data_IF_267181556012
#
_entry.id   IF_267181556012
#
_cell.length_a   1.000
_cell.length_b   1.000
_cell.length_c   1.000
_cell.angle_alpha   90.00
_cell.angle_beta   90.00
_cell.angle_gamma   90.00
#
_symmetry.space_group_name_H-M   'P 1'
#
loop_
_entity.id
_entity.type
_entity.pdbx_description
1 polymer ?
#
# COMPACT_ATOMS: atom_id res chain seq x y z
N UNK A 1 -6.27 -29.42 -4.92
CA UNK A 1 -7.03 -28.51 -3.99
C UNK A 1 -8.16 -27.74 -4.86
N UNK A 2 -9.17 -27.20 -3.90
CA UNK A 2 -10.13 -26.55 -4.67
C UNK A 2 -11.00 -25.30 -3.48
N UNK A 3 -11.04 -24.35 -4.28
CA UNK A 3 -11.91 -23.60 -3.36
C UNK A 3 -13.36 -23.88 -3.33
N UNK A 4 -14.09 -24.03 -1.81
CA UNK A 4 -15.15 -24.60 -1.70
C UNK A 4 -16.21 -23.41 -1.16
N UNK A 5 -15.89 -22.22 -0.49
CA UNK A 5 -16.59 -21.51 -0.38
C UNK A 5 -15.34 -19.75 0.05
N UNK A 6 -15.97 -19.05 -0.74
CA UNK A 6 -15.62 -17.53 0.01
C UNK A 6 -16.48 -16.68 0.70
N UNK A 7 -16.31 -16.25 1.32
CA UNK A 7 -16.95 -15.47 2.61
C UNK A 7 -16.35 -13.89 2.27
N UNK A 8 -17.42 -12.98 2.07
CA UNK A 8 -16.93 -11.72 1.83
C UNK A 8 -17.30 -10.60 2.93
N UNK A 9 -16.71 -9.92 3.66
CA UNK A 9 -17.32 -9.02 4.56
C UNK A 9 -17.07 -7.63 4.44
N UNK A 10 -17.54 -6.86 4.38
CA UNK A 10 -17.83 -5.14 3.86
C UNK A 10 -17.39 -4.84 5.93
N UNK A 11 -15.85 -4.15 6.37
CA UNK A 11 -15.88 -3.71 7.50
C UNK A 11 -14.93 -2.57 7.39
N UNK A 12 -15.51 -2.00 8.44
CA UNK A 12 -14.97 -0.37 8.61
C UNK A 12 -13.82 -0.30 10.25
N UNK A 13 -13.17 -0.38 9.39
CA UNK A 13 -11.07 -0.19 10.73
C UNK A 13 -11.33 1.42 11.01
N UNK A 14 -11.73 1.72 12.40
CA UNK A 14 -11.73 2.59 13.77
C UNK A 14 -9.77 3.06 13.77
N UNK A 15 -9.94 4.52 13.43
CA UNK A 15 -8.26 4.74 13.52
C UNK A 15 -8.47 5.23 14.97
N UNK A 16 -7.26 5.42 15.57
CA UNK A 16 -6.45 6.24 17.04
C UNK A 16 -6.99 7.67 16.46
N UNK A 17 -6.73 8.26 15.19
CA UNK A 17 -6.94 9.52 15.04
C UNK A 17 -7.32 9.83 13.58
N UNK A 18 -7.93 11.00 13.57
CA UNK A 18 -8.51 11.37 12.12
C UNK A 18 -6.65 11.63 11.17
N UNK A 19 -6.81 10.78 10.13
CA UNK A 19 -5.65 10.83 9.00
C UNK A 19 -6.15 11.78 7.56
N UNK A 20 -5.76 12.90 7.78
CA UNK A 20 -5.63 13.60 7.06
C UNK A 20 -4.64 13.80 5.47
N UNK A 21 -5.04 13.52 4.36
CA UNK A 21 -4.37 13.76 3.01
C UNK A 21 -5.03 14.92 1.99
N UNK A 22 -4.46 15.30 1.42
CA UNK A 22 -4.59 16.03 0.02
C UNK A 22 -6.09 16.53 -0.02
N UNK A 23 -6.89 15.09 -0.16
CA UNK A 23 -8.41 14.75 -0.75
C UNK A 23 -9.40 14.86 0.27
N UNK A 24 -9.31 14.06 1.31
CA UNK A 24 -9.94 14.00 2.80
C UNK A 24 -9.27 13.90 3.73
N UNK A 25 -10.28 13.46 5.09
CA UNK A 25 -9.78 13.72 6.08
C UNK A 25 -10.78 12.24 6.47
N UNK A 26 -10.48 11.11 7.41
CA UNK A 26 -10.63 9.36 7.68
C UNK A 26 -11.21 9.85 8.82
N UNK A 27 -12.07 9.45 9.80
CA UNK A 27 -11.95 9.01 11.04
C UNK A 27 -12.17 7.38 11.07
N UNK A 28 -12.33 6.40 9.90
CA UNK A 28 -12.35 5.28 9.75
C UNK A 28 -11.89 5.33 8.25
N UNK A 29 -11.83 3.76 8.40
CA UNK A 29 -11.21 3.23 7.26
C UNK A 29 -11.93 1.89 6.38
N UNK A 30 -12.71 2.12 4.97
CA UNK A 30 -13.21 0.78 4.47
C UNK A 30 -12.57 -0.40 4.74
N UNK A 31 -12.73 -1.57 4.85
CA UNK A 31 -11.97 -2.90 4.17
C UNK A 31 -12.68 -3.81 3.95
N UNK A 32 -12.60 -4.55 3.20
CA UNK A 32 -13.00 -5.77 2.06
C UNK A 32 -12.79 -6.89 2.67
N UNK A 33 -12.97 -7.69 3.78
CA UNK A 33 -11.81 -9.47 4.32
C UNK A 33 -12.84 -10.21 3.36
N UNK A 34 -11.59 -10.73 2.77
CA UNK A 34 -12.30 -12.13 1.95
C UNK A 34 -11.67 -13.68 2.90
N UNK A 35 -12.52 -14.46 3.11
CA UNK A 35 -12.01 -15.61 3.78
C UNK A 35 -12.80 -16.83 2.86
N UNK A 36 -11.20 -17.40 2.56
CA UNK A 36 -11.35 -18.29 1.55
C UNK A 36 -11.47 -20.04 2.02
N UNK A 37 -11.88 -20.60 1.65
CA UNK A 37 -12.28 -22.15 2.42
C UNK A 37 -11.76 -23.01 1.30
N UNK A 38 -10.89 -24.15 1.21
CA UNK A 38 -10.37 -25.34 0.61
C UNK A 38 -11.37 -26.48 1.21
N UNK A 39 -11.42 -27.21 -0.07
CA UNK A 39 -11.73 -28.77 0.14
C UNK A 39 -10.69 -29.93 0.87
N UNK A 40 -9.15 -28.96 1.52
CA UNK A 40 -8.81 -29.55 2.26
C UNK A 40 -8.80 -28.71 4.01
N UNK A 41 -9.90 -28.13 3.86
CA UNK A 41 -10.34 -27.38 5.43
C UNK A 41 -8.98 -26.17 5.36
N UNK A 42 -8.47 -26.03 4.47
CA UNK A 42 -7.37 -24.92 4.70
C UNK A 42 -8.52 -23.65 4.42
N UNK A 43 -7.97 -22.45 5.31
CA UNK A 43 -8.35 -21.13 5.27
C UNK A 43 -7.65 -20.24 5.07
N UNK A 44 -7.76 -19.50 4.50
CA UNK A 44 -7.06 -17.87 3.81
C UNK A 44 -7.53 -16.98 3.86
N UNK A 45 -7.25 -16.01 4.24
CA UNK A 45 -7.62 -14.48 4.12
C UNK A 45 -6.88 -13.88 3.11
N UNK A 46 -7.78 -12.59 2.66
CA UNK A 46 -7.16 -11.68 2.17
C UNK A 46 -7.81 -10.29 2.66
N UNK A 47 -7.32 -9.17 1.97
CA UNK A 47 -7.66 -8.06 2.27
C UNK A 47 -7.96 -6.84 0.98
N UNK A 48 -9.18 -5.99 0.98
CA UNK A 48 -9.12 -5.15 -0.25
C UNK A 48 -9.53 -3.62 0.50
N UNK A 49 -8.91 -3.18 0.13
CA UNK A 49 -9.06 -1.36 0.87
C UNK A 49 -8.95 -0.25 -0.44
N UNK A 50 -10.58 -0.60 -0.79
CA UNK A 50 -10.90 0.37 -2.08
C UNK A 50 -10.70 2.01 -1.49
N UNK A 51 -10.16 2.97 -2.32
CA UNK A 51 -10.07 4.41 -2.36
C UNK A 51 -11.11 4.77 -3.26
N UNK A 52 -12.05 5.70 -3.76
CA UNK A 52 -12.52 6.55 -5.15
C UNK A 52 -11.25 7.30 -5.76
N UNK A 53 -10.58 7.65 -4.95
CA UNK A 53 -9.11 8.84 -5.56
C UNK A 53 -8.53 7.93 -5.85
N UNK A 54 -8.00 6.80 -5.29
CA UNK A 54 -6.82 5.94 -5.96
C UNK A 54 -7.04 4.83 -6.57
N UNK A 55 -8.27 3.84 -6.24
CA UNK A 55 -8.46 2.64 -6.95
C UNK A 55 -9.52 2.61 -7.24
N UNK A 56 -10.56 3.69 -7.92
CA UNK A 56 -11.37 3.97 -8.03
C UNK A 56 -12.40 3.27 -7.78
N UNK A 57 -12.69 2.56 -6.90
CA UNK A 57 -13.43 1.34 -6.42
C UNK A 57 -14.05 2.26 -5.32
N UNK A 58 -15.58 2.08 -4.43
CA UNK A 58 -16.05 2.60 -3.87
C UNK A 58 -16.34 1.28 -2.49
N UNK A 59 -16.76 1.56 -1.17
CA UNK A 59 -16.94 0.20 -0.51
C UNK A 59 -17.62 -0.45 -0.92
N UNK A 60 -18.72 -0.01 -0.92
CA UNK A 60 -20.14 -1.08 -1.64
C UNK A 60 -19.80 -1.39 -2.81
N UNK A 61 -18.99 -0.65 -3.92
CA UNK A 61 -18.89 -1.27 -5.20
C UNK A 61 -17.92 -2.58 -5.45
N UNK A 62 -17.21 -2.46 -4.44
CA UNK A 62 -15.67 -3.31 -4.01
C UNK A 62 -16.54 -4.81 -3.24
N UNK A 63 -17.34 -4.30 -2.75
CA UNK A 63 -18.49 -5.75 -1.68
C UNK A 63 -18.92 -6.10 -2.61
N UNK A 64 -19.99 -5.76 -3.41
CA UNK A 64 -21.17 -6.31 -4.43
C UNK A 64 -20.00 -6.89 -5.29
N UNK A 65 -19.30 -6.39 -6.05
CA UNK A 65 -18.37 -6.76 -7.15
C UNK A 65 -17.31 -8.24 -6.79
N UNK A 66 -17.51 -8.01 -5.66
CA UNK A 66 -16.46 -9.60 -4.70
C UNK A 66 -17.39 -10.47 -4.68
N UNK A 67 -18.79 -9.82 -4.18
CA UNK A 67 -19.70 -11.19 -3.78
C UNK A 67 -21.13 -11.29 -5.08
N UNK A 68 -20.96 -11.03 -6.08
CA UNK A 68 -21.80 -10.97 -7.15
C UNK A 68 -20.82 -12.07 -8.26
N UNK A 69 -19.78 -10.77 -8.71
CA UNK A 69 -19.07 -11.04 -10.03
C UNK A 69 -18.14 -11.94 -9.99
N UNK A 70 -17.43 -11.51 -8.74
CA UNK A 70 -15.90 -12.45 -8.92
C UNK A 70 -15.44 -13.74 -8.30
N UNK A 71 -16.28 -14.29 -6.90
CA UNK A 71 -16.38 -15.19 -6.02
C UNK A 71 -16.97 -16.42 -6.79
N UNK A 72 -17.86 -16.07 -7.33
CA UNK A 72 -18.44 -17.49 -7.83
C UNK A 72 -18.30 -17.96 -8.97
N UNK A 73 -17.20 -17.46 -8.94
CA UNK A 73 -16.45 -17.85 -10.88
C UNK A 73 -15.20 -18.60 -10.22
N UNK A 74 -14.67 -18.51 -8.83
CA UNK A 74 -13.43 -19.28 -8.24
C UNK A 74 -13.99 -20.09 -7.66
N UNK A 75 -15.24 -20.71 -7.38
CA UNK A 75 -15.61 -21.80 -6.84
C UNK A 75 -15.33 -23.21 -7.36
N UNK A 76 -14.45 -24.06 -6.87
CA UNK A 76 -13.85 -24.99 -7.57
C UNK A 76 -12.62 -25.07 -7.92
N UNK A 77 -12.21 -23.63 -8.22
CA UNK A 77 -10.56 -23.47 -9.04
C UNK A 77 -9.85 -23.49 -7.84
N UNK A 78 -8.38 -23.81 -8.29
CA UNK A 78 -7.26 -24.25 -7.38
C UNK A 78 -6.24 -22.86 -6.66
N UNK A 79 -6.51 -22.13 -5.61
CA UNK A 79 -5.71 -21.31 -5.35
C UNK A 79 -4.11 -21.37 -5.82
N UNK A 80 -3.50 -22.24 -6.41
CA UNK A 80 -2.10 -22.45 -6.57
C UNK A 80 -2.04 -21.89 -7.83
N UNK A 81 -3.09 -22.22 -8.67
CA UNK A 81 -2.98 -21.67 -10.00
C UNK A 81 -3.65 -20.18 -10.53
N UNK A 82 -2.68 -19.42 -9.51
CA UNK A 82 -2.91 -17.93 -9.64
C UNK A 82 -2.95 -16.96 -10.74
N UNK A 83 -2.08 -17.32 -11.61
CA UNK A 83 -2.18 -17.15 -12.94
C UNK A 83 -3.58 -16.70 -13.47
N UNK A 84 -4.33 -18.40 -13.75
CA UNK A 84 -5.53 -18.46 -13.71
C UNK A 84 -6.12 -17.59 -13.48
N UNK A 85 -6.54 -18.00 -11.80
CA UNK A 85 -7.48 -17.30 -10.77
C UNK A 85 -7.46 -15.30 -11.93
N UNK A 86 -5.93 -14.84 -11.44
CA UNK A 86 -6.06 -13.47 -12.36
C UNK A 86 -6.48 -13.12 -13.90
N UNK A 87 -6.72 -14.03 -14.38
CA UNK A 87 -7.46 -13.91 -15.66
C UNK A 87 -8.67 -14.27 -15.65
N UNK A 88 -9.71 -15.20 -14.72
CA UNK A 88 -10.50 -15.15 -14.77
C UNK A 88 -11.48 -13.95 -13.77
N UNK A 89 -10.50 -13.39 -12.84
CA UNK A 89 -11.00 -12.01 -12.52
C UNK A 89 -11.06 -10.73 -13.42
N UNK A 90 -9.98 -10.75 -14.12
CA UNK A 90 -10.04 -10.25 -15.38
C UNK A 90 -10.55 -10.10 -16.85
N UNK A 91 -11.42 -11.51 -16.36
CA UNK A 91 -12.40 -11.42 -17.55
C UNK A 91 -13.81 -11.11 -16.86
N UNK A 92 -14.08 -11.58 -15.65
CA UNK A 92 -14.91 -10.84 -14.95
C UNK A 92 -15.26 -9.05 -14.87
N UNK A 93 -14.64 -8.72 -14.60
CA UNK A 93 -14.62 -7.36 -13.89
C UNK A 93 -12.87 -6.58 -14.62
N UNK A 94 -13.30 -5.20 -15.19
CA UNK A 94 -12.16 -4.13 -15.55
C UNK A 94 -11.74 -4.09 -15.18
N UNK A 95 -10.32 -3.81 -14.19
CA UNK A 95 -9.77 -2.84 -13.22
C UNK A 95 -9.71 -3.71 -12.06
N UNK A 96 -10.39 -3.05 -11.39
CA UNK A 96 -11.00 -3.52 -9.66
C UNK A 96 -10.11 -3.85 -8.77
N UNK A 97 -8.63 -3.30 -9.09
CA UNK A 97 -7.74 -3.75 -7.62
C UNK A 97 -7.97 -4.16 -6.60
N UNK A 98 -8.28 -3.09 -6.23
CA UNK A 98 -8.74 -3.46 -4.76
C UNK A 98 -9.24 -5.11 -4.42
N UNK A 99 -10.50 -5.07 -4.86
CA UNK A 99 -11.52 -6.67 -5.08
C UNK A 99 -10.62 -7.80 -5.29
N UNK A 100 -9.44 -7.53 -6.58
CA UNK A 100 -8.78 -8.71 -7.16
C UNK A 100 -7.46 -9.03 -5.78
N UNK A 101 -7.31 -7.71 -5.29
CA UNK A 101 -6.03 -8.02 -4.08
C UNK A 101 -6.47 -8.47 -3.31
N UNK A 102 -7.48 -8.59 -2.48
CA UNK A 102 -8.31 -9.30 -1.58
C UNK A 102 -8.15 -10.93 -1.85
N UNK A 103 -8.69 -11.14 -3.00
CA UNK A 103 -8.81 -12.55 -3.89
C UNK A 103 -7.39 -13.52 -3.65
N UNK A 104 -6.44 -12.57 -4.42
CA UNK A 104 -4.70 -12.90 -4.66
C UNK A 104 -3.99 -12.95 -3.16
N UNK A 105 -4.27 -12.01 -2.25
CA UNK A 105 -3.76 -12.30 -0.90
C UNK A 105 -4.41 -13.70 0.06
N UNK A 106 -5.74 -13.67 -0.06
CA UNK A 106 -6.21 -15.25 0.48
C UNK A 106 -5.93 -16.28 -0.66
N UNK A 107 -5.01 -16.24 -1.84
CA UNK A 107 -5.07 -17.79 -2.69
C UNK A 107 -3.38 -17.50 -1.92
N UNK A 108 -2.60 -16.58 -1.73
CA UNK A 108 -0.93 -16.77 -1.01
C UNK A 108 -0.84 -17.24 0.26
N UNK A 109 -2.23 -16.59 1.09
CA UNK A 109 -2.15 -17.19 2.35
C UNK A 109 -2.45 -18.59 2.35
N UNK A 110 -3.70 -19.05 1.53
CA UNK A 110 -3.83 -20.26 1.35
C UNK A 110 -2.69 -21.19 0.94
N UNK A 111 -1.93 -20.66 -0.24
CA UNK A 111 -0.86 -21.39 -0.28
C UNK A 111 0.21 -21.93 0.50
N UNK A 112 0.65 -20.45 1.23
CA UNK A 112 1.37 -20.93 2.60
C UNK A 112 1.27 -21.88 3.23
N UNK A 113 -0.19 -21.50 3.65
CA UNK A 113 -0.21 -22.35 4.82
C UNK A 113 -0.60 -24.00 4.40
N UNK A 114 -1.04 -24.21 3.26
CA UNK A 114 -0.96 -25.70 2.38
C UNK A 114 0.46 -25.95 2.26
N UNK A 115 1.59 -25.29 2.13
CA UNK A 115 2.89 -25.76 1.59
C UNK A 115 3.64 -25.81 3.34
N UNK A 116 3.04 -24.94 4.24
CA UNK A 116 3.67 -25.39 5.48
C UNK A 116 4.82 -23.54 5.62
N UNK A 117 4.49 -23.13 4.27
CA UNK A 117 5.54 -22.10 4.34
C UNK A 117 4.99 -20.59 4.50
N UNK A 118 6.18 -19.72 5.55
CA UNK A 118 5.63 -18.40 5.22
C UNK A 118 5.67 -18.09 3.66
N UNK A 119 4.89 -16.97 3.22
CA UNK A 119 4.13 -16.37 2.27
C UNK A 119 5.77 -16.08 1.14
N UNK A 120 6.47 -15.28 1.77
CA UNK A 120 8.04 -14.49 1.67
C UNK A 120 8.82 -16.00 0.95
N UNK A 121 8.93 -17.06 1.76
CA UNK A 121 9.16 -18.38 0.86
C UNK A 121 9.23 -18.56 -0.66
N UNK A 122 7.74 -18.72 -0.84
CA UNK A 122 7.13 -18.80 -1.96
C UNK A 122 7.38 -17.58 -3.32
N UNK A 123 7.84 -16.15 -2.43
CA UNK A 123 8.04 -15.28 -3.54
C UNK A 123 9.71 -15.38 -3.67
N UNK A 124 10.49 -16.12 -3.15
CA UNK A 124 12.15 -16.60 -3.34
C UNK A 124 12.77 -16.20 -2.53
N UNK A 125 12.43 -16.33 -0.76
CA UNK A 125 12.98 -16.20 0.52
C UNK A 125 13.06 -14.44 0.60
N UNK A 126 14.12 -14.55 2.11
CA UNK A 126 13.97 -13.31 2.76
C UNK A 126 15.29 -12.80 1.77
N UNK A 127 15.47 -11.46 1.32
CA UNK A 127 16.34 -10.83 0.77
C UNK A 127 16.85 -10.00 2.63
N UNK A 128 16.43 -9.36 3.05
CA UNK A 128 15.93 -8.25 4.04
C UNK A 128 16.21 -9.21 5.59
N UNK A 129 16.59 -8.59 6.73
CA UNK A 129 16.11 -9.43 8.16
C UNK A 129 15.05 -8.61 8.87
N UNK A 130 14.84 -7.38 8.04
CA UNK A 130 13.46 -6.84 9.58
C UNK A 130 13.10 -5.51 7.95
N UNK A 131 12.09 -4.89 8.57
CA UNK A 131 11.46 -3.66 7.69
C UNK A 131 11.57 -2.56 8.51
N UNK A 132 12.87 -1.62 8.42
CA UNK A 132 12.29 -0.11 8.70
C UNK A 132 10.85 0.37 8.44
N UNK A 133 10.47 0.46 8.93
CA UNK A 133 8.94 1.59 8.88
C UNK A 133 8.82 3.02 9.17
N UNK A 134 8.61 4.05 8.45
CA UNK A 134 8.53 5.66 8.28
C UNK A 134 7.39 5.64 9.58
N UNK A 135 7.82 7.14 9.91
CA UNK A 135 6.81 7.80 10.93
C UNK A 135 5.62 8.52 10.06
N UNK A 136 4.63 8.38 9.30
CA UNK A 136 3.87 8.91 8.73
C UNK A 136 3.16 10.46 9.30
N UNK A 137 2.96 11.78 8.92
CA UNK A 137 2.43 12.80 9.27
C UNK A 137 1.48 13.20 8.50
N UNK A 138 0.13 13.48 8.90
CA UNK A 138 -0.66 13.95 8.38
C UNK A 138 -0.63 15.48 8.03
N UNK A 139 -1.64 16.17 7.22
CA UNK A 139 -1.50 17.62 6.95
C UNK A 139 -2.17 18.05 8.15
N UNK A 140 -1.12 18.89 8.73
CA UNK A 140 -1.15 19.51 9.69
C UNK A 140 -0.80 21.32 9.90
N UNK A 141 -1.08 22.25 11.07
CA UNK A 141 -0.11 23.25 11.02
C UNK A 141 1.50 22.66 11.23
N UNK A 142 2.70 24.17 10.57
CA UNK A 142 3.91 23.47 10.32
C UNK A 142 4.31 23.47 11.91
N UNK A 143 4.10 24.07 12.53
CA UNK A 143 4.74 23.69 14.03
C UNK A 143 4.17 22.87 14.88
N UNK A 144 2.86 22.08 14.25
CA UNK A 144 2.47 20.40 14.38
C UNK A 144 3.21 19.96 13.96
N UNK A 145 3.68 19.73 12.54
CA UNK A 145 4.25 18.68 12.13
C UNK A 145 5.62 18.41 12.82
N UNK A 146 5.81 19.87 12.75
CA UNK A 146 7.57 19.66 13.25
C UNK A 146 7.65 19.23 14.94
N UNK A 147 6.74 19.47 15.86
CA UNK A 147 6.34 19.03 16.92
C UNK A 147 6.37 17.61 17.04
N UNK A 148 5.86 16.76 16.31
CA UNK A 148 5.96 15.23 16.02
C UNK A 148 6.96 14.59 15.52
N UNK A 149 7.25 15.19 14.89
CA UNK A 149 8.53 14.87 13.51
C UNK A 149 9.61 14.57 15.08
N UNK A 150 9.83 15.59 15.75
CA UNK A 150 10.74 15.61 16.42
C UNK A 150 10.92 14.52 17.81
N UNK A 151 9.30 14.25 17.68
CA UNK A 151 8.55 13.38 18.88
C UNK A 151 9.38 11.70 18.15
N UNK A 152 8.78 11.49 17.49
CA UNK A 152 8.90 10.38 16.33
C UNK A 152 10.89 9.95 16.77
N UNK A 153 11.38 10.85 15.94
CA UNK A 153 12.63 11.07 16.24
C UNK A 153 13.22 10.42 17.62
N UNK A 154 12.86 11.54 18.59
CA UNK A 154 13.62 10.99 20.20
C UNK A 154 12.69 9.30 20.25
N UNK A 155 11.61 8.96 19.49
CA UNK A 155 11.38 7.50 19.90
C UNK A 155 11.93 6.45 18.81
N UNK A 156 13.03 7.20 18.24
CA UNK A 156 13.77 6.01 17.43
C UNK A 156 13.59 5.89 16.05
N UNK A 157 13.08 7.02 15.03
CA UNK A 157 12.31 6.70 14.01
C UNK A 157 13.77 7.37 13.54
N UNK A 158 14.03 6.73 12.26
CA UNK A 158 15.25 7.27 11.32
C UNK A 158 14.25 7.90 9.90
N UNK A 159 13.62 7.63 9.97
CA UNK A 159 12.60 7.85 8.43
C UNK A 159 11.34 8.84 8.86
N UNK A 160 10.67 10.23 8.47
CA UNK A 160 9.35 11.00 8.60
C UNK A 160 9.31 10.79 6.86
N UNK A 161 7.66 10.69 7.02
CA UNK A 161 7.15 10.53 5.52
C UNK A 161 6.07 11.84 6.54
N UNK A 162 6.25 12.77 5.70
CA UNK A 162 4.85 13.96 5.44
C UNK A 162 3.88 13.73 4.64
N UNK A 163 2.91 14.27 4.92
CA UNK A 163 1.73 14.73 4.02
C UNK A 163 1.78 15.92 3.05
N UNK A 164 1.76 16.60 2.15
CA UNK A 164 1.58 18.20 1.87
C UNK A 164 0.60 18.23 0.37
N UNK A 165 0.43 18.78 0.07
CA UNK A 165 -0.45 19.29 -0.99
C UNK A 165 -2.18 20.30 -1.06
N UNK A 166 -2.06 20.86 -0.03
CA UNK A 166 -3.02 22.05 0.39
C UNK A 166 -2.51 22.95 -0.28
N UNK A 167 -2.03 23.45 0.55
CA UNK A 167 -1.75 25.00 -0.23
C UNK A 167 -0.22 25.17 -0.34
N UNK A 168 0.69 25.39 -1.60
CA UNK A 168 1.91 25.03 -2.12
C UNK A 168 2.84 26.20 -0.58
N UNK A 169 2.23 27.49 -0.53
CA UNK A 169 3.11 28.37 0.29
C UNK A 169 3.16 28.01 1.39
N UNK A 170 2.06 27.37 2.10
CA UNK A 170 2.16 26.70 3.70
C UNK A 170 2.90 25.81 3.67
N UNK A 171 2.99 24.53 2.38
CA UNK A 171 3.58 23.17 2.18
C UNK A 171 5.45 23.49 2.26
N UNK A 172 5.89 24.69 1.52
CA UNK A 172 6.84 24.73 1.72
C UNK A 172 7.29 25.43 3.16
N UNK A 173 6.52 25.79 4.22
CA UNK A 173 6.79 26.55 5.59
C UNK A 173 6.62 24.97 6.50
N UNK A 174 5.72 23.91 5.92
CA UNK A 174 5.65 22.18 6.40
C UNK A 174 7.29 21.48 6.35
N UNK A 175 7.23 21.72 5.01
CA UNK A 175 8.43 20.70 5.28
C UNK A 175 9.69 21.46 5.30
N UNK A 176 10.15 22.78 5.50
CA UNK A 176 11.08 23.44 6.14
C UNK A 176 11.08 23.51 8.03
N UNK A 177 9.75 23.47 8.57
CA UNK A 177 9.69 23.05 9.88
C UNK A 177 10.08 21.84 9.87
N UNK A 178 10.00 20.62 9.31
CA UNK A 178 10.01 19.48 9.83
C UNK A 178 11.51 19.21 9.51
N UNK A 179 11.93 19.63 8.39
CA UNK A 179 13.53 19.64 8.56
C UNK A 179 14.21 20.00 9.18
N UNK A 180 14.05 21.39 9.56
CA UNK A 180 14.45 22.12 11.24
C UNK A 180 14.72 21.21 12.40
N UNK A 181 13.06 20.82 12.59
CA UNK A 181 13.01 19.81 13.61
C UNK A 181 13.95 18.38 13.78
N UNK A 182 13.66 17.91 12.48
CA UNK A 182 14.54 16.49 12.65
C UNK A 182 16.18 16.73 12.46
N UNK A 183 16.56 17.61 11.50
CA UNK A 183 18.24 17.70 11.19
C UNK A 183 18.58 16.68 10.01
N UNK A 184 19.49 16.77 9.95
CA UNK A 184 19.81 16.62 8.27
C UNK A 184 20.56 14.78 8.28
N UNK A 185 20.35 14.38 9.41
CA UNK A 185 20.78 13.18 9.53
C UNK A 185 19.37 11.76 9.60
N UNK A 186 18.10 12.31 9.24
CA UNK A 186 16.77 11.48 9.59
C UNK A 186 16.53 11.72 8.38
N UNK A 187 15.88 10.92 7.46
CA UNK A 187 15.40 10.41 6.17
C UNK A 187 14.29 11.32 6.51
N UNK A 188 14.00 12.34 5.05
CA UNK A 188 12.69 13.03 4.80
C UNK A 188 11.92 13.00 3.64
N UNK A 189 10.45 11.93 3.76
CA UNK A 189 10.33 11.97 2.65
C UNK A 189 8.55 12.59 2.38
N UNK A 190 8.52 13.20 1.15
CA UNK A 190 7.34 14.63 1.25
C UNK A 190 6.36 13.75 0.47
N UNK A 191 4.97 13.67 0.55
CA UNK A 191 4.47 13.00 -0.07
C UNK A 191 2.88 14.51 -0.65
N UNK A 192 2.84 14.21 -1.92
CA UNK A 192 1.86 15.68 -2.17
C UNK A 192 0.97 14.87 -2.34
N UNK A 193 0.38 13.62 -3.03
CA UNK A 193 -0.89 12.90 -3.12
C UNK A 193 -1.66 14.16 -4.39
N UNK A 194 -0.93 14.16 -5.32
CA UNK A 194 -1.40 15.01 -6.17
C UNK A 194 -1.63 16.85 -5.98
N UNK A 195 -1.74 17.11 -5.32
CA UNK A 195 -2.22 18.54 -4.55
C UNK A 195 -1.02 19.70 -5.33
N UNK A 196 -0.33 19.46 -5.42
CA UNK A 196 0.20 20.39 -6.69
C UNK A 196 -0.06 20.44 -8.21
N UNK A 197 -0.81 19.05 -8.24
CA UNK A 197 -1.61 19.41 -9.56
C UNK A 197 -0.65 19.35 -10.82
N UNK A 198 0.59 20.22 -11.07
CA UNK A 198 0.99 20.81 -12.01
C UNK A 198 2.48 21.14 -12.14
N UNK A 199 3.02 20.69 -13.27
CA UNK A 199 4.65 21.07 -13.25
C UNK A 199 4.81 22.63 -12.84
N UNK A 200 4.43 23.42 -13.12
CA UNK A 200 4.67 24.94 -12.77
C UNK A 200 4.68 24.93 -11.13
N UNK A 201 3.44 24.79 -10.63
CA UNK A 201 3.83 24.34 -9.01
C UNK A 201 4.63 23.93 -8.30
N UNK A 202 4.60 22.79 -8.87
CA UNK A 202 5.91 21.68 -8.61
C UNK A 202 7.12 22.00 -7.99
N UNK A 203 7.34 22.72 -9.33
CA UNK A 203 8.80 23.01 -9.83
C UNK A 203 9.05 24.85 -9.22
N UNK A 204 7.95 25.36 -8.82
CA UNK A 204 7.85 26.77 -7.36
C UNK A 204 8.29 26.22 -6.42
N UNK A 205 7.27 24.97 -5.74
CA UNK A 205 7.77 24.67 -4.37
C UNK A 205 8.99 23.97 -4.03
N UNK A 206 9.13 23.11 -5.18
CA UNK A 206 10.21 22.26 -5.27
C UNK A 206 11.85 23.02 -4.96
N UNK A 207 11.91 24.53 -5.81
CA UNK A 207 12.74 25.36 -6.07
C UNK A 207 13.04 25.90 -4.36
N UNK A 208 11.93 26.32 -3.41
CA UNK A 208 12.50 26.91 -2.16
C UNK A 208 12.48 25.88 -1.43
N UNK A 209 13.01 24.41 -1.17
CA UNK A 209 12.86 23.47 -0.56
C UNK A 209 13.77 22.65 -0.93
N UNK A 210 14.90 23.30 -1.88
CA UNK A 210 15.89 21.96 -2.39
C UNK A 210 16.94 21.92 -1.29
N UNK A 211 17.21 22.72 -0.51
CA UNK A 211 18.44 22.37 0.64
C UNK A 211 17.34 21.82 1.51
N UNK A 212 16.47 21.06 1.66
CA UNK A 212 15.88 20.68 2.48
C UNK A 212 16.30 18.85 2.40
N UNK A 213 17.01 18.56 1.62
CA UNK A 213 17.50 16.94 1.71
C UNK A 213 16.71 16.46 1.67
N UNK A 214 15.43 16.04 0.89
CA UNK A 214 14.56 15.02 0.72
C UNK A 214 15.16 14.37 0.15
N UNK A 215 14.62 12.68 0.52
CA UNK A 215 14.88 11.44 -0.06
C UNK A 215 13.73 11.52 -1.35
N UNK A 216 13.10 11.59 -1.29
CA UNK A 216 11.88 12.07 -2.98
C UNK A 216 10.69 12.83 -2.16
N UNK A 217 10.00 13.34 -3.90
CA UNK A 217 8.83 13.94 -3.93
C UNK A 217 8.14 12.77 -4.24
N UNK A 218 6.81 12.43 -3.63
CA UNK A 218 5.88 11.67 -4.58
C UNK A 218 4.58 12.09 -4.90
N UNK A 219 4.52 12.22 -5.90
CA UNK A 219 3.11 12.05 -6.57
C UNK A 219 2.93 14.09 -6.83
N UNK A 220 3.76 14.18 -7.23
CA UNK A 220 2.95 15.75 -7.04
C UNK A 220 2.61 16.36 -8.20
N UNK A 221 2.17 16.05 -9.22
CA UNK A 221 1.45 15.96 -10.06
C UNK A 221 0.15 15.14 -10.41
N UNK A 222 -1.15 15.43 -10.96
CA UNK A 222 -2.22 15.10 -11.20
C UNK A 222 -1.98 13.44 -11.53
N UNK A 223 -2.12 11.77 -11.07
CA UNK A 223 -1.87 10.88 -11.99
C UNK A 223 -2.06 10.36 -13.06
N UNK A 224 -2.78 10.95 -13.73
CA UNK A 224 -2.71 10.58 -15.53
C UNK A 224 -1.87 11.66 -16.06
N UNK A 225 -1.34 12.78 -15.19
CA UNK A 225 0.02 13.44 -16.11
C UNK A 225 1.21 12.79 -15.94
N UNK A 226 1.11 11.44 -16.73
CA UNK A 226 2.59 11.15 -16.59
C UNK A 226 3.86 11.45 -17.26
N UNK A 227 3.87 12.90 -18.30
CA UNK A 227 4.16 13.73 -19.22
C UNK A 227 4.60 14.83 -17.90
N UNK A 228 3.98 15.23 -17.55
CA UNK A 228 4.18 16.66 -16.56
C UNK A 228 5.37 15.95 -15.43
N UNK A 229 4.73 14.57 -14.78
CA UNK A 229 5.77 14.52 -14.22
C UNK A 229 7.14 13.79 -14.22
N UNK A 230 7.52 13.21 -16.08
CA UNK A 230 8.30 13.03 -16.27
C UNK A 230 9.84 14.34 -17.13
N UNK A 231 8.76 15.42 -16.69
CA UNK A 231 8.91 17.09 -17.45
C UNK A 231 9.52 17.66 -16.01
N UNK A 232 8.87 17.17 -14.42
CA UNK A 232 8.98 17.47 -13.39
C UNK A 232 10.62 16.73 -12.68
N UNK A 233 10.89 15.80 -13.37
CA UNK A 233 11.93 14.56 -12.94
C UNK A 233 13.30 15.15 -13.54
N UNK A 234 12.93 15.34 -15.23
CA UNK A 234 14.22 16.17 -15.76
C UNK A 234 14.65 17.62 -15.33
N UNK A 235 13.88 18.44 -14.45
CA UNK A 235 14.39 19.51 -14.17
C UNK A 235 14.43 19.26 -12.53
N UNK A 236 14.77 18.53 -11.70
CA UNK A 236 14.85 18.77 -10.59
C UNK A 236 15.95 17.92 -10.08
N UNK A 237 16.40 18.29 -9.17
CA UNK A 237 17.51 17.24 -8.18
C UNK A 237 17.16 16.47 -7.19
N UNK A 238 15.80 16.38 -6.69
CA UNK A 238 15.54 15.75 -5.79
C UNK A 238 14.42 14.46 -6.65
N UNK A 239 15.15 13.33 -6.20
CA UNK A 239 14.05 12.40 -6.32
C UNK A 239 12.77 12.39 -6.67
N UNK A 240 12.46 11.83 -7.86
CA UNK A 240 10.48 11.81 -7.93
C UNK A 240 9.92 10.40 -7.95
N UNK A 241 8.97 10.08 -7.37
CA UNK A 241 8.11 8.78 -7.09
C UNK A 241 6.99 9.00 -7.38
N UNK A 242 6.54 7.62 -8.30
CA UNK A 242 5.45 7.96 -8.76
C UNK A 242 4.47 6.63 -7.97
N UNK A 243 3.03 7.10 -7.26
CA UNK A 243 2.39 6.82 -6.63
C UNK A 243 0.87 6.39 -6.95
N UNK A 244 -0.70 6.83 -7.41
CA UNK A 244 -1.42 6.92 -7.83
C UNK A 244 -1.54 7.18 -9.48
N UNK A 245 -0.60 7.37 -10.10
CA UNK A 245 -0.14 7.50 -11.58
C UNK A 245 0.07 5.89 -12.15
N UNK A 246 0.55 5.04 -11.21
CA UNK A 246 0.96 3.91 -11.16
C UNK A 246 -0.05 2.76 -10.62
N UNK A 247 -0.95 1.89 -11.62
CA UNK A 247 -1.66 0.61 -11.19
C UNK A 247 -1.25 -0.59 -11.66
N UNK A 248 -0.24 -0.66 -12.88
CA UNK A 248 -0.08 -1.93 -13.36
C UNK A 248 0.62 -1.85 -14.73
N UNK A 249 0.41 -3.02 -15.68
CA UNK A 249 1.54 -2.75 -16.70
C UNK A 249 1.14 -1.97 -17.39
N UNK A 250 0.06 -1.20 -17.96
CA UNK A 250 -0.22 -0.04 -19.04
C UNK A 250 0.92 1.20 -18.36
N UNK A 251 0.56 1.71 -17.06
CA UNK A 251 0.98 2.80 -16.65
C UNK A 251 3.01 2.39 -16.69
N UNK A 252 3.30 1.49 -15.93
CA UNK A 252 4.23 0.81 -15.92
C UNK A 252 5.42 0.91 -16.92
N UNK A 253 4.55 0.46 -18.09
CA UNK A 253 4.93 1.36 -19.42
C UNK A 253 5.27 2.44 -19.98
N UNK A 254 4.04 3.46 -19.89
CA UNK A 254 4.20 4.69 -19.94
C UNK A 254 5.64 5.42 -19.13
N UNK A 255 5.59 5.18 -17.83
CA UNK A 255 6.84 5.40 -16.88
C UNK A 255 8.40 4.60 -17.15
N UNK A 256 8.27 3.59 -17.81
CA UNK A 256 9.51 3.59 -18.20
C UNK A 256 10.11 3.99 -19.73
N UNK A 257 8.97 4.33 -20.31
CA UNK A 257 9.10 4.52 -21.85
C UNK A 257 9.15 6.10 -21.63
N UNK A 258 8.77 7.00 -20.97
CA UNK A 258 8.96 8.15 -20.71
C UNK A 258 10.31 8.45 -19.64
N UNK A 259 11.10 7.83 -18.97
CA UNK A 259 11.53 8.03 -17.62
C UNK A 259 10.93 8.76 -16.74
N UNK A 260 9.62 8.49 -16.55
CA UNK A 260 8.66 9.67 -15.54
C UNK A 260 9.15 9.37 -14.01
N UNK A 261 10.03 8.58 -13.35
CA UNK A 261 10.14 8.20 -12.14
C UNK A 261 11.55 8.11 -12.23
N UNK A 262 12.33 8.25 -10.64
CA UNK A 262 12.96 7.56 -10.47
C UNK A 262 12.69 6.63 -9.69
N UNK A 263 11.69 6.12 -8.77
CA UNK A 263 11.44 5.44 -8.16
C UNK A 263 9.65 4.79 -8.27
N UNK A 264 9.44 4.00 -8.00
CA UNK A 264 7.56 3.45 -7.68
C UNK A 264 7.29 3.24 -6.67
N UNK A 265 6.44 3.20 -5.99
CA UNK A 265 5.40 3.31 -5.04
C UNK A 265 4.31 1.99 -5.53
N UNK A 266 4.77 1.28 -5.09
CA UNK A 266 3.47 -0.40 -5.12
C UNK A 266 2.59 -0.24 -4.53
N UNK A 267 1.47 -0.11 -4.28
CA UNK A 267 0.58 -0.54 -3.05
C UNK A 267 0.01 -1.62 -3.69
N UNK A 268 -0.35 -3.32 -3.14
CA UNK A 268 -0.72 -3.86 -3.32
C UNK A 268 -2.66 -3.92 -4.38
N UNK A 269 -2.94 -3.09 -3.64
CA UNK A 269 -4.47 -2.49 -3.69
C UNK A 269 -4.99 -1.67 -4.75
N UNK A 270 -3.52 -1.34 -5.62
CA UNK A 270 -3.43 -0.66 -7.31
C UNK A 270 -3.31 -1.71 -7.64
N UNK A 271 -2.34 -2.69 -7.62
CA UNK A 271 -2.26 -3.80 -8.63
C UNK A 271 -2.62 -4.80 -9.20
N UNK A 272 -3.87 -4.91 -8.31
CA UNK A 272 -4.25 -6.05 -7.45
C UNK A 272 -3.55 -6.89 -7.33
N UNK A 273 -2.99 -7.31 -5.89
CA UNK A 273 -2.61 -8.13 -5.13
C UNK A 273 -0.76 -8.62 -5.37
N UNK A 274 -0.26 -9.59 -4.31
CA UNK A 274 0.97 -10.30 -4.86
C UNK A 274 1.65 -10.16 -5.76
N UNK A 275 0.85 -11.23 -6.83
CA UNK A 275 1.12 -11.75 -7.51
C UNK A 275 1.57 -10.45 -8.53
N UNK A 276 0.58 -9.27 -9.55
CA UNK A 276 0.67 -8.10 -10.07
C UNK A 276 2.14 -7.39 -9.65
N UNK A 277 2.16 -7.27 -8.06
CA UNK A 277 2.92 -6.52 -7.88
C UNK A 277 4.74 -7.06 -7.90
N UNK A 278 4.51 -8.64 -8.05
CA UNK A 278 5.95 -9.11 -8.49
C UNK A 278 6.42 -8.86 -10.14
N UNK A 279 5.43 -8.65 -10.70
CA UNK A 279 5.76 -8.58 -11.95
C UNK A 279 6.00 -7.36 -12.25
N UNK A 280 5.53 -5.83 -11.54
CA UNK A 280 6.19 -4.41 -10.98
C UNK A 280 7.41 -4.29 -11.06
N UNK A 281 7.89 -4.87 -9.76
CA UNK A 281 9.48 -5.20 -8.98
C UNK A 281 9.78 -5.87 -10.07
N UNK A 282 9.89 -6.49 -11.55
CA UNK A 282 10.82 -6.71 -12.06
C UNK A 282 10.56 -6.03 -13.31
N UNK A 283 10.21 -5.56 -13.70
CA UNK A 283 10.05 -4.39 -14.98
C UNK A 283 10.68 -2.97 -13.68
N UNK A 284 10.74 -2.56 -12.97
CA UNK A 284 11.20 -1.88 -12.26
C UNK A 284 12.70 -2.14 -12.43
N UNK A 285 13.16 -3.07 -11.80
CA UNK A 285 14.64 -3.78 -11.67
C UNK A 285 14.99 -3.74 -13.13
N UNK A 286 14.70 -4.50 -14.27
CA UNK A 286 14.93 -4.35 -15.70
C UNK A 286 15.11 -2.97 -16.16
N UNK A 287 14.45 -1.80 -15.47
CA UNK A 287 14.44 -0.36 -15.84
C UNK A 287 15.62 0.49 -14.89
N UNK A 288 16.24 -0.16 -13.76
CA UNK A 288 16.88 0.40 -13.15
C UNK A 288 16.38 1.02 -11.82
N UNK A 289 14.76 1.01 -11.48
CA UNK A 289 14.35 1.94 -10.77
C UNK A 289 13.76 1.24 -9.44
N UNK A 290 14.11 2.05 -8.50
CA UNK A 290 13.95 1.67 -7.12
C UNK A 290 11.99 1.04 -6.76
N UNK A 291 12.18 0.14 -5.86
CA UNK A 291 11.20 -0.25 -5.36
C UNK A 291 10.55 0.67 -4.08
N UNK A 292 9.34 1.11 -3.76
CA UNK A 292 8.56 0.77 -2.16
C UNK A 292 7.45 0.28 -2.46
N UNK A 293 7.26 -0.81 -0.90
CA UNK A 293 5.40 -1.09 -1.29
C UNK A 293 5.32 0.08 -0.11
N UNK A 294 4.14 0.74 -0.83
CA UNK A 294 3.20 1.63 -0.10
C UNK A 294 1.70 1.21 0.77
N UNK A 295 1.42 2.04 1.53
CA UNK A 295 0.28 1.28 2.07
C UNK A 295 -1.05 2.20 1.84
N UNK A 296 -2.36 1.72 1.52
CA UNK A 296 -3.39 2.18 1.60
C UNK A 296 -4.53 2.33 3.35
N UNK A 297 -3.16 2.41 4.15
CA UNK A 297 -3.62 2.33 5.72
C UNK A 297 -4.14 1.00 5.79
N UNK A 298 -3.73 -0.39 5.21
CA UNK A 298 -4.70 -1.52 5.52
C UNK A 298 -4.38 -2.07 6.78
N UNK A 299 -5.04 -3.25 7.31
CA UNK A 299 -5.02 -3.94 8.64
C UNK A 299 -3.95 -4.90 8.30
N UNK A 300 -3.36 -5.75 9.17
CA UNK A 300 -2.75 -6.49 9.83
C UNK A 300 -2.76 -7.58 9.02
N UNK A 301 -3.61 -8.25 7.78
CA UNK A 301 -3.84 -8.99 6.76
C UNK A 301 -2.91 -8.69 5.69
N UNK A 302 -3.24 -7.39 5.18
CA UNK A 302 -2.93 -6.63 3.52
C UNK A 302 -1.15 -6.14 3.85
N UNK A 303 -1.58 -5.59 5.36
CA UNK A 303 0.04 -5.23 5.95
C UNK A 303 0.78 -6.05 5.88
N UNK A 304 0.76 -7.67 6.37
CA UNK A 304 1.45 -8.79 6.12
C UNK A 304 1.93 -9.18 4.93
N UNK A 305 0.59 -8.88 3.75
CA UNK A 305 1.17 -9.73 2.46
C UNK A 305 2.29 -8.54 2.17
N UNK A 306 2.11 -7.11 2.15
CA UNK A 306 2.97 -6.54 1.72
C UNK A 306 4.53 -6.55 2.40
N UNK A 307 4.46 -6.70 3.70
CA UNK A 307 5.84 -7.28 4.40
C UNK A 307 6.52 -8.36 3.80
N UNK A 308 5.64 -9.45 3.50
CA UNK A 308 6.29 -10.56 3.12
C UNK A 308 6.91 -10.40 1.51
N UNK A 309 6.26 -9.45 1.03
CA UNK A 309 7.07 -8.84 -0.66
C UNK A 309 8.16 -7.83 -0.99
N UNK A 310 8.04 -7.05 0.73
CA UNK A 310 9.28 -6.28 0.50
C UNK A 310 10.37 -6.93 1.09
N UNK A 311 10.07 -8.17 2.26
CA UNK A 311 11.51 -8.75 2.59
C UNK A 311 11.85 -9.74 1.73
N UNK A 312 11.21 -10.17 0.96
CA UNK A 312 11.74 -11.06 -0.47
C UNK A 312 12.42 -10.61 -1.38
N UNK A 313 12.35 -9.29 -1.64
CA UNK A 313 12.81 -8.52 -3.13
C UNK A 313 13.90 -7.59 -2.42
N UNK A 314 14.86 -7.84 -3.15
CA UNK A 314 16.40 -7.14 -3.25
C UNK A 314 16.06 -5.28 -3.65
N UNK A 315 15.20 -5.40 -4.82
CA UNK A 315 14.50 -4.05 -5.22
C UNK A 315 13.85 -3.04 -4.38
N UNK A 316 13.27 -3.66 -3.41
CA UNK A 316 12.41 -2.90 -2.52
C UNK A 316 13.17 -2.52 -1.09
N UNK A 317 13.39 -1.33 -1.42
CA UNK A 317 14.44 -1.03 -0.48
C UNK A 317 13.37 0.19 0.57
N UNK A 318 12.03 0.22 0.85
CA UNK A 318 11.28 0.84 1.53
C UNK A 318 9.98 0.65 1.52
N UNK A 319 9.22 1.07 2.86
CA UNK A 319 8.11 0.54 2.93
C UNK A 319 7.34 1.44 4.16
N UNK A 320 5.67 0.96 3.76
CA UNK A 320 4.92 1.46 4.35
C UNK A 320 3.98 1.00 5.47
N UNK A 321 4.69 -0.03 5.69
CA UNK A 321 3.59 -0.97 6.64
C UNK A 321 3.31 -0.79 7.75
N UNK A 322 2.53 0.53 7.95
CA UNK A 322 2.32 1.15 9.35
C UNK A 322 0.82 1.03 9.43
N UNK A 323 -0.38 0.73 8.57
CA UNK A 323 -1.66 0.46 8.85
C UNK A 323 -1.98 0.24 9.99
N UNK A 324 -1.51 -1.19 10.81
CA UNK A 324 -1.93 -1.40 12.03
C UNK A 324 -1.58 -0.66 13.38
N UNK A 325 -0.21 0.53 13.15
CA UNK A 325 0.37 1.28 14.15
C UNK A 325 -1.70 2.48 14.40
N UNK A 326 -2.34 2.79 13.10
CA UNK A 326 -2.96 3.53 13.11
C UNK A 326 -4.71 3.27 13.43
N UNK A 327 -4.55 1.61 13.94
CA UNK A 327 -6.15 1.23 14.17
C UNK A 327 -6.15 1.20 15.41
N UNK A 328 -7.05 1.84 16.14
CA UNK A 328 -7.61 0.94 17.50
C UNK A 328 -7.89 -0.08 17.86
N UNK A 329 -8.06 -0.50 16.65
CA UNK A 329 -8.71 -2.28 16.28
C UNK A 329 -8.66 -2.83 15.56
N UNK A 330 -7.65 -4.06 15.49
CA UNK A 330 -7.07 -4.64 14.16
C UNK A 330 -8.17 -6.10 14.01
N UNK A 331 -7.83 -6.99 12.72
CA UNK A 331 -8.44 -8.19 12.42
C UNK A 331 -7.16 -9.08 13.28
N UNK A 332 -6.06 -8.86 13.55
CA UNK A 332 -4.74 -9.78 14.41
C UNK A 332 -3.88 -8.87 14.41
N UNK A 333 -2.63 -9.40 14.83
CA UNK A 333 -1.59 -8.67 15.61
C UNK A 333 0.14 -9.12 14.25
N UNK A 334 0.72 -7.64 14.48
CA UNK A 334 1.84 -7.86 13.69
C UNK A 334 2.86 -7.16 15.15
N UNK A 335 3.94 -7.61 15.12
CA UNK A 335 4.87 -6.97 15.78
C UNK A 335 5.67 -5.90 15.12
N UNK A 336 5.55 -5.08 16.02
CA UNK A 336 7.00 -3.61 15.76
C UNK A 336 7.74 -3.69 17.03
N UNK A 337 8.99 -3.65 16.65
CA UNK A 337 10.14 -3.29 17.65
C UNK A 337 10.76 -1.90 16.96
N UNK A 338 10.22 -1.02 17.51
CA UNK A 338 11.37 0.33 17.67
C UNK A 338 10.32 0.90 16.30
N UNK A 339 11.16 1.04 15.30
CA UNK A 339 10.70 1.40 13.72
C UNK A 339 10.68 0.09 12.70
N UNK A 340 11.08 -1.15 13.42
CA UNK A 340 11.01 -2.02 12.38
C UNK A 340 10.09 -3.08 12.60
N UNK A 341 9.19 -3.31 11.35
CA UNK A 341 8.44 -4.29 11.20
C UNK A 341 8.81 -5.84 11.20
N UNK A 342 8.45 -6.56 12.24
CA UNK A 342 9.09 -8.07 12.13
C UNK A 342 7.91 -9.01 11.38
N UNK A 343 8.67 -9.31 10.29
CA UNK A 343 7.98 -10.65 9.72
C UNK A 343 7.97 -11.76 9.99
N UNK A 344 6.80 -12.69 10.38
CA UNK A 344 6.64 -13.49 11.00
C UNK A 344 7.33 -14.93 10.27
N UNK A 345 7.97 -15.90 10.67
CA UNK A 345 8.14 -17.07 9.86
C UNK A 345 6.80 -18.25 10.16
N UNK A 346 5.34 -17.54 9.98
CA UNK A 346 4.82 -18.92 10.54
C UNK A 346 3.71 -19.20 9.16
N UNK A 347 3.64 -19.95 8.82
CA UNK A 347 2.63 -20.37 7.09
C UNK A 347 1.69 -19.16 6.97
N UNK A 348 1.66 -19.34 5.85
CA UNK A 348 1.08 -18.09 5.10
C UNK A 348 1.41 -16.63 5.17
N UNK A 349 0.23 -16.02 5.57
CA UNK A 349 0.64 -14.33 5.92
C UNK A 349 1.50 -14.36 7.29
N UNK A 350 1.37 -15.41 7.96
CA UNK A 350 1.78 -15.26 9.76
C UNK A 350 0.61 -14.64 10.41
N UNK A 351 -0.66 -14.30 10.28
CA UNK A 351 -1.56 -13.38 11.06
C UNK A 351 -2.25 -14.64 11.52
N UNK A 352 -2.82 -14.63 12.96
CA UNK A 352 -3.79 -14.73 13.34
C UNK A 352 -4.87 -14.17 13.47
N UNK A 353 -5.78 -14.34 12.42
CA UNK A 353 -6.86 -13.79 12.36
C UNK A 353 -8.30 -13.91 13.10
N UNK A 354 -8.54 -12.95 13.99
CA UNK A 354 -9.38 -12.67 14.91
C UNK A 354 -10.87 -12.96 14.02
N UNK A 355 -11.66 -13.98 13.84
CA UNK A 355 -12.78 -13.53 13.09
C UNK A 355 -13.90 -13.21 13.82
N UNK A 356 -14.20 -12.88 15.25
CA UNK A 356 -14.57 -12.58 15.92
C UNK A 356 -15.20 -11.02 16.07
N UNK A 357 -13.74 -10.26 15.64
CA UNK A 357 -13.38 -8.88 15.40
C UNK A 357 -13.97 -8.68 13.91
N UNK A 358 -13.56 -9.84 12.83
CA UNK A 358 -13.93 -9.10 11.80
C UNK A 358 -15.32 -9.23 11.51
N UNK A 359 -16.44 -10.12 12.45
CA UNK A 359 -18.06 -10.29 12.02
C UNK A 359 -18.49 -8.81 12.88
N UNK A 360 -17.84 -8.29 14.03
CA UNK A 360 -18.17 -7.40 15.09
C UNK A 360 -17.85 -6.07 14.29
N UNK A 361 -17.18 -6.10 13.54
CA UNK A 361 -16.42 -4.82 12.43
C UNK A 361 -17.17 -4.84 11.15
N UNK A 362 -18.20 -5.76 10.88
CA UNK A 362 -18.72 -6.20 9.38
C UNK A 362 -20.35 -5.32 9.27
N UNK A 363 -20.17 -4.41 8.53
CA UNK A 363 -21.55 -3.83 8.22
C UNK A 363 -22.47 -4.43 7.11
N UNK A 364 -21.57 -5.86 6.71
CA UNK A 364 -22.41 -6.78 5.77
C UNK A 364 -21.63 -7.73 5.14
N UNK A 365 -22.06 -9.26 4.93
CA UNK A 365 -21.35 -10.16 4.88
C UNK A 365 -22.00 -10.93 4.03
N UNK A 366 -21.32 -11.84 3.30
CA UNK A 366 -22.09 -12.73 2.07
C UNK A 366 -21.32 -14.11 2.57
N UNK A 367 -21.74 -15.33 2.26
CA UNK A 367 -21.19 -16.49 2.07
C UNK A 367 -21.59 -17.10 0.79
N UNK A 368 -20.45 -17.35 0.00
CA UNK A 368 -20.35 -17.98 -1.57
C UNK A 368 -20.19 -19.49 -1.63
N UNK A 369 -21.06 -20.58 -1.89
CA UNK A 369 -20.96 -22.10 -1.60
C UNK A 369 -21.06 -22.54 -3.15
#
# INVERSE_FOLDING_TARGET
MKIVSIEVFATELPLLRPFIVAYDAFHELPSIIVKMTTDTGIVGYGEGMPDPHVTGETFYSTYEMLSRDVAPLLLGENPFDIEKIHKIMSAAVYHAPSAKAAIDIACFDVMGKATGQPVYNLLGGKVHSSLSVPYVISILPPEEMASQAADAVKAGYTSIKIKVGDDPATDVKRIRAVREAIGTTIQLRVDANQGWRNVATTMRVLKQVEDCEMEWIEQPVLADDIIGLAEVRQKTTIPVMIDEGLHGDKEMREVIMRQAADLINIKLMKCGGIYPACKLVAQAEMAGMGCQIGSMVESSIATAAGAHLSIAKSMIFSNEMVGPLMFSRDFGVLTYEKNELLVMDAPGLGVDVNEATVRELSVQSTLIQ
#
